data_IF_359360795633
#
_entry.id   IF_359360795633
#
_cell.length_a   1.000
_cell.length_b   1.000
_cell.length_c   1.000
_cell.angle_alpha   90.00
_cell.angle_beta   90.00
_cell.angle_gamma   90.00
#
_symmetry.space_group_name_H-M   'P 1'
#
loop_
_entity.id
_entity.type
_entity.pdbx_description
1 polymer ?
#
# COMPACT_ATOMS: atom_id res chain seq x y z
N UNK A 1 15.51 -11.69 16.26
CA UNK A 1 16.28 -11.13 15.39
C UNK A 1 15.69 -9.75 15.38
N UNK A 2 15.52 -8.60 15.22
CA UNK A 2 15.83 -7.21 14.95
C UNK A 2 15.18 -6.65 13.81
N UNK A 3 13.89 -6.43 13.87
CA UNK A 3 13.26 -5.45 13.44
C UNK A 3 13.71 -4.45 12.75
N UNK A 4 13.79 -3.84 11.62
CA UNK A 4 15.21 -2.51 11.23
C UNK A 4 14.17 -1.23 10.93
N UNK A 5 13.03 -1.94 10.18
CA UNK A 5 11.76 -0.70 9.44
C UNK A 5 11.43 0.22 10.88
N UNK A 6 10.80 1.11 10.31
CA UNK A 6 10.20 2.01 10.86
C UNK A 6 9.28 3.20 10.04
N UNK A 7 8.56 4.03 10.31
CA UNK A 7 7.14 4.78 9.58
C UNK A 7 8.45 5.90 8.67
N UNK A 8 9.58 5.82 8.88
CA UNK A 8 10.18 6.39 7.70
C UNK A 8 10.11 5.62 6.26
N UNK A 9 9.91 4.39 6.73
CA UNK A 9 10.55 3.42 5.31
C UNK A 9 9.40 3.18 4.57
N UNK A 10 8.39 3.58 5.38
CA UNK A 10 7.04 3.45 4.72
C UNK A 10 6.85 4.91 3.50
N UNK A 11 6.75 4.45 2.64
CA UNK A 11 6.71 5.44 1.05
C UNK A 11 5.26 5.63 0.48
N UNK A 12 5.06 7.04 -0.18
CA UNK A 12 4.02 6.94 -0.99
C UNK A 12 5.16 7.19 -2.36
N UNK A 13 4.56 6.35 -3.28
CA UNK A 13 5.34 6.61 -4.39
C UNK A 13 4.00 6.65 -6.09
N UNK A 14 4.40 7.11 -6.80
CA UNK A 14 3.43 7.67 -8.16
C UNK A 14 2.85 6.22 -8.81
N UNK A 15 1.77 6.26 -8.88
CA UNK A 15 1.36 5.06 -9.77
C UNK A 15 0.47 5.95 -10.71
N UNK A 16 1.06 4.83 -11.93
CA UNK A 16 0.48 5.36 -12.93
C UNK A 16 -0.97 5.04 -13.64
N UNK A 17 -1.70 6.22 -13.62
CA UNK A 17 -3.44 6.44 -14.19
C UNK A 17 -3.33 6.60 -15.36
N UNK A 18 -4.31 6.44 -16.11
CA UNK A 18 -4.64 6.71 -17.92
C UNK A 18 -6.26 6.88 -17.47
N UNK A 19 -6.65 7.84 -17.66
CA UNK A 19 -8.33 8.04 -17.55
C UNK A 19 -8.78 8.24 -18.94
N UNK A 20 -9.79 7.78 -19.83
CA UNK A 20 -10.32 7.96 -20.51
C UNK A 20 -11.88 7.71 -20.10
N UNK A 21 -12.77 8.20 -21.92
CA UNK A 21 -14.16 8.18 -21.35
C UNK A 21 -14.76 6.74 -21.28
N UNK A 22 -14.03 5.59 -21.42
CA UNK A 22 -14.38 4.49 -20.70
C UNK A 22 -13.87 4.08 -19.26
N UNK A 23 -13.16 5.30 -18.75
CA UNK A 23 -13.18 4.78 -17.30
C UNK A 23 -11.30 4.95 -17.02
N UNK A 24 -11.23 4.56 -15.84
CA UNK A 24 -9.34 4.28 -15.47
C UNK A 24 -8.52 3.04 -15.87
N UNK A 25 -7.84 3.24 -16.52
CA UNK A 25 -6.79 2.08 -16.48
C UNK A 25 -5.57 2.47 -15.07
N UNK A 26 -5.39 1.71 -14.30
CA UNK A 26 -4.13 1.74 -13.28
C UNK A 26 -2.88 0.78 -13.50
N UNK A 27 -1.62 1.33 -13.67
CA UNK A 27 -0.85 0.24 -13.94
C UNK A 27 0.23 0.45 -12.71
N UNK A 28 0.66 -0.69 -12.48
CA UNK A 28 1.71 -0.84 -11.36
C UNK A 28 2.76 -2.46 -12.29
N UNK A 29 3.96 -2.06 -12.43
CA UNK A 29 5.05 -2.72 -12.36
C UNK A 29 5.98 -3.21 -12.03
N UNK A 30 6.87 -4.29 -12.26
CA UNK A 30 7.98 -4.08 -11.48
C UNK A 30 9.42 -3.05 -11.63
N UNK A 31 9.07 -2.42 -12.49
CA UNK A 31 10.17 -1.16 -12.99
C UNK A 31 9.67 -0.34 -11.62
N UNK A 32 8.64 -0.01 -11.05
CA UNK A 32 8.33 1.15 -10.22
C UNK A 32 8.09 0.64 -8.87
N UNK A 33 8.01 -0.17 -8.72
CA UNK A 33 8.60 -0.69 -7.31
C UNK A 33 9.49 -1.35 -6.92
N UNK A 34 10.37 -0.88 -5.60
CA UNK A 34 11.80 -1.57 -5.07
C UNK A 34 11.55 -2.82 -4.98
N UNK A 35 10.83 -3.63 -5.49
CA UNK A 35 10.52 -5.12 -5.10
C UNK A 35 10.52 -6.03 -6.25
N UNK A 36 10.15 -6.85 -6.31
CA UNK A 36 9.96 -7.71 -7.28
C UNK A 36 8.21 -8.59 -6.73
N UNK A 37 6.95 -8.74 -7.14
CA UNK A 37 5.77 -8.85 -6.63
C UNK A 37 5.90 -10.48 -7.24
N UNK A 38 5.86 -11.14 -6.03
CA UNK A 38 5.53 -12.42 -5.52
C UNK A 38 3.95 -12.82 -5.76
N UNK A 39 3.15 -11.99 -5.13
CA UNK A 39 1.86 -12.18 -5.37
C UNK A 39 0.94 -11.24 -5.45
N UNK A 40 -0.10 -11.09 -6.05
CA UNK A 40 -0.78 -9.72 -5.80
C UNK A 40 -2.30 -10.45 -5.68
N UNK A 41 -2.81 -9.43 -5.55
CA UNK A 41 -4.28 -9.86 -4.88
C UNK A 41 -5.47 -8.73 -5.00
N UNK A 42 -6.54 -8.97 -4.63
CA UNK A 42 -7.33 -7.67 -4.28
C UNK A 42 -8.32 -8.08 -3.31
N UNK A 43 -8.70 -6.92 -2.94
CA UNK A 43 -9.77 -7.26 -1.72
C UNK A 43 -10.76 -5.72 -2.23
N UNK A 44 -11.79 -6.45 -1.86
CA UNK A 44 -13.60 -5.94 -1.89
C UNK A 44 -13.92 -5.93 -0.48
N UNK A 45 -14.46 -4.61 0.04
CA UNK A 45 -14.66 -4.27 1.42
C UNK A 45 -15.60 -2.99 1.25
N UNK A 46 -16.28 -3.44 2.75
CA UNK A 46 -17.38 -2.37 2.92
C UNK A 46 -17.41 -2.05 4.36
N UNK A 47 -16.93 -0.93 4.45
CA UNK A 47 -16.96 -0.16 6.34
C UNK A 47 -16.08 -0.97 6.60
N UNK A 48 -15.21 -1.57 6.72
CA UNK A 48 -14.23 -2.76 7.40
C UNK A 48 -13.22 -2.59 7.73
N UNK A 49 -12.81 -2.65 9.20
CA UNK A 49 -11.34 -3.08 9.66
C UNK A 49 -10.77 -4.38 8.71
N UNK A 50 -9.44 -4.61 8.47
CA UNK A 50 -9.45 -5.78 7.78
C UNK A 50 -7.63 -5.21 8.25
N UNK A 51 -7.06 -6.64 8.49
CA UNK A 51 -4.97 -6.40 8.35
C UNK A 51 -5.06 -6.93 10.30
N UNK A 52 -4.68 -5.67 10.75
CA UNK A 52 -4.17 -6.10 11.94
C UNK A 52 -3.00 -6.88 11.86
N UNK A 53 -2.31 -6.64 11.12
CA UNK A 53 -0.77 -7.95 11.22
C UNK A 53 0.36 -7.17 10.41
N UNK A 54 1.31 -7.86 11.44
CA UNK A 54 2.36 -7.53 10.22
C UNK A 54 3.52 -8.27 9.38
N UNK A 55 3.86 -8.20 8.52
CA UNK A 55 4.56 -9.50 7.58
C UNK A 55 6.07 -8.84 7.96
N UNK A 56 6.61 -10.46 8.44
CA UNK A 56 8.27 -10.17 8.89
C UNK A 56 9.25 -10.13 7.37
N UNK A 57 8.67 -10.58 6.51
CA UNK A 57 9.57 -10.79 5.54
C UNK A 57 9.07 -10.49 3.80
N UNK A 58 7.92 -9.93 4.15
CA UNK A 58 7.41 -9.45 3.05
C UNK A 58 7.14 -7.59 2.62
N UNK A 59 7.91 -7.03 2.07
CA UNK A 59 7.50 -5.72 1.44
C UNK A 59 6.13 -5.75 0.85
N UNK A 60 4.96 -4.58 1.29
CA UNK A 60 3.86 -4.55 0.31
C UNK A 60 3.53 -3.26 -0.39
N UNK A 61 2.67 -3.25 -1.52
CA UNK A 61 2.63 -2.47 -2.11
C UNK A 61 1.11 -2.24 -2.43
N UNK A 62 0.54 -1.24 -1.36
CA UNK A 62 -0.76 -0.71 -1.59
C UNK A 62 -1.37 -0.19 -2.86
N UNK A 63 -2.76 -0.27 -3.56
CA UNK A 63 -2.60 0.79 -4.59
C UNK A 63 -4.55 0.93 -4.49
N UNK A 64 -5.15 2.13 -3.98
CA UNK A 64 -6.76 1.96 -4.12
C UNK A 64 -7.01 2.03 -5.48
N UNK A 65 -7.92 0.64 -6.50
CA UNK A 65 -8.70 1.24 -7.16
C UNK A 65 -9.69 2.16 -7.38
N UNK A 66 -10.61 1.90 -6.23
CA UNK A 66 -12.14 3.03 -6.35
C UNK A 66 -12.42 3.30 -4.39
N UNK A 67 -13.22 4.55 -4.32
CA UNK A 67 -13.78 4.54 -3.07
C UNK A 67 -12.50 5.24 -2.59
N UNK A 68 -12.46 4.78 -0.93
CA UNK A 68 -11.05 5.42 -0.44
C UNK A 68 -10.72 4.82 0.64
N UNK A 69 -9.52 4.25 0.76
CA UNK A 69 -8.98 3.33 1.83
C UNK A 69 -8.08 4.28 2.84
N UNK A 70 -8.74 4.33 4.25
CA UNK A 70 -7.58 4.62 5.28
C UNK A 70 -6.82 3.37 5.94
N UNK A 71 -5.17 3.68 5.60
CA UNK A 71 -4.31 2.67 5.80
C UNK A 71 -3.60 3.32 6.98
N UNK A 72 -4.03 2.54 7.99
CA UNK A 72 -2.93 2.46 9.13
C UNK A 72 -1.58 2.07 9.55
N UNK A 73 -0.65 2.50 9.50
CA UNK A 73 0.98 1.84 9.95
C UNK A 73 1.27 2.16 11.31
N UNK A 74 2.05 1.21 11.80
CA UNK A 74 2.42 1.44 13.51
C UNK A 74 3.54 0.64 13.35
N UNK A 75 4.75 1.30 13.95
CA UNK A 75 6.16 0.66 13.93
C UNK A 75 6.56 0.62 15.44
N UNK A 76 5.37 0.64 16.58
CA UNK A 76 5.79 0.10 17.84
C UNK A 76 6.16 1.06 18.50
N UNK A 77 6.29 2.69 18.20
CA UNK A 77 6.58 3.75 18.52
C UNK A 77 5.55 4.33 18.31
N UNK A 78 5.45 4.81 16.75
CA UNK A 78 4.31 5.92 16.46
C UNK A 78 3.71 5.26 15.24
N UNK A 79 2.26 6.01 15.33
CA UNK A 79 1.26 5.62 14.23
C UNK A 79 0.93 6.74 13.29
N UNK A 80 0.65 6.12 12.36
CA UNK A 80 0.28 6.92 11.13
C UNK A 80 -0.48 6.48 10.03
N UNK A 81 -1.69 7.57 9.87
CA UNK A 81 -2.96 7.32 8.56
C UNK A 81 -2.68 8.06 7.33
N UNK A 82 -2.67 6.63 6.17
CA UNK A 82 -2.60 7.55 5.01
C UNK A 82 -3.97 6.99 4.53
N UNK A 83 -4.67 8.22 3.09
CA UNK A 83 -5.62 8.13 2.99
C UNK A 83 -5.56 7.69 1.55
N UNK A 84 -5.67 6.94 0.85
CA UNK A 84 -5.74 6.40 -0.92
C UNK A 84 -6.73 6.27 -1.30
N UNK A 85 -6.77 6.99 -2.64
CA UNK A 85 -7.99 7.05 -3.65
C UNK A 85 -7.66 6.22 -4.68
N UNK A 86 -8.37 6.20 -5.99
CA UNK A 86 -7.90 5.96 -7.73
C UNK A 86 -7.36 6.95 -7.69
N UNK A 87 -7.19 8.18 -7.17
CA UNK A 87 -6.31 8.95 -7.62
C UNK A 87 -4.80 8.97 -6.92
N UNK A 88 -5.09 8.82 -6.48
CA UNK A 88 -3.66 8.59 -5.30
C UNK A 88 -2.34 7.97 -5.88
N UNK A 89 -1.04 8.09 -4.65
CA UNK A 89 0.08 7.55 -4.74
C UNK A 89 -0.97 5.70 -3.98
N UNK A 90 0.69 5.22 -4.48
CA UNK A 90 0.39 3.81 -3.66
C UNK A 90 1.34 3.56 -2.48
N UNK A 91 1.01 2.99 -2.11
CA UNK A 91 2.26 2.67 -0.43
C UNK A 91 2.90 1.41 -0.30
N UNK A 92 3.74 2.09 -0.37
CA UNK A 92 5.30 0.80 -0.16
C UNK A 92 5.06 0.46 1.49
N UNK A 93 4.90 -0.70 2.24
CA UNK A 93 4.69 -0.97 3.42
C UNK A 93 6.39 -2.48 3.38
N UNK A 94 7.31 -1.67 3.89
CA UNK A 94 8.49 -2.42 4.70
C UNK A 94 7.67 -3.58 5.65
N UNK A 95 8.69 -4.63 5.37
CA UNK A 95 8.68 -5.91 6.79
C UNK A 95 8.50 -5.36 7.69
N UNK A 96 7.99 -5.69 8.93
CA UNK A 96 8.20 -5.48 10.15
C UNK A 96 7.18 -4.26 10.67
N UNK A 97 6.31 -3.45 9.65
CA UNK A 97 5.30 -2.82 10.48
C UNK A 97 3.73 -3.27 10.21
N UNK A 98 3.20 -2.35 11.20
CA UNK A 98 1.57 -3.50 11.77
C UNK A 98 0.92 -2.68 10.96
#
# INVERSE_FOLDING_TARGET
>A
MKISSSLSDVALIPVQRVPDERGLMTIVSNRMIPFQAERVFSISSKNTIRGNHAHKDCTQFIVCLSGLLDVLVDDGLTKQKYTLTSSSEGLIIPPGIW
#
